data_IF_027787188588
#
_entry.id   IF_027787188588
#
_cell.length_a   1.000
_cell.length_b   1.000
_cell.length_c   1.000
_cell.angle_alpha   90.00
_cell.angle_beta   90.00
_cell.angle_gamma   90.00
#
_symmetry.space_group_name_H-M   'P 1'
#
loop_
_entity.id
_entity.type
_entity.pdbx_description
1 polymer ?
#
# COMPACT_ATOMS: atom_id res chain seq x y z
N UNK A 1 4.87 9.19 -20.10
CA UNK A 1 3.89 8.44 -19.08
C UNK A 1 4.39 8.14 -17.89
N UNK A 2 4.06 9.16 -17.05
CA UNK A 2 4.34 8.70 -15.52
C UNK A 2 3.19 7.69 -15.02
N UNK A 3 3.54 6.79 -14.50
CA UNK A 3 2.45 6.10 -14.06
C UNK A 3 3.11 6.18 -11.96
N UNK A 4 2.93 7.27 -11.93
CA UNK A 4 4.06 7.74 -10.40
C UNK A 4 2.38 7.24 -9.75
N UNK A 5 2.54 5.56 -9.27
CA UNK A 5 1.64 5.52 -7.84
C UNK A 5 1.61 5.89 -6.74
N UNK A 6 0.22 5.91 -6.29
CA UNK A 6 0.25 6.81 -5.36
C UNK A 6 -0.17 5.63 -3.22
N UNK A 7 0.78 5.82 -2.62
CA UNK A 7 0.36 5.44 -1.76
C UNK A 7 -1.04 5.42 -0.84
N UNK A 8 -1.83 4.18 -0.46
CA UNK A 8 -2.95 4.39 0.23
C UNK A 8 -3.17 3.72 1.57
N UNK A 9 -1.98 3.08 1.91
CA UNK A 9 -1.32 2.61 3.14
C UNK A 9 -0.12 2.48 3.17
N UNK A 10 -0.06 2.50 4.96
CA UNK A 10 1.14 2.58 5.07
C UNK A 10 1.14 1.72 6.73
N UNK A 11 2.18 0.72 6.51
CA UNK A 11 1.94 -0.31 7.44
C UNK A 11 3.53 -0.48 8.48
N UNK A 12 3.56 -1.21 9.34
CA UNK A 12 4.83 -1.49 9.83
C UNK A 12 4.60 -3.03 9.43
N UNK A 13 3.81 -3.99 8.80
CA UNK A 13 4.38 -5.46 8.41
C UNK A 13 4.28 -5.49 7.62
N UNK A 14 5.36 -5.92 6.42
CA UNK A 14 4.74 -6.17 5.15
C UNK A 14 3.60 -7.27 4.99
N UNK A 15 3.67 -8.39 5.79
CA UNK A 15 2.68 -9.62 5.97
C UNK A 15 1.13 -8.28 5.76
N UNK A 16 1.21 -7.34 6.82
CA UNK A 16 -0.06 -6.76 6.65
C UNK A 16 -0.37 -6.14 5.26
N UNK A 17 0.74 -5.56 4.65
CA UNK A 17 0.67 -4.80 3.37
C UNK A 17 0.28 -5.98 2.22
N UNK A 18 0.86 -7.02 2.32
CA UNK A 18 0.40 -7.96 1.71
C UNK A 18 -1.02 -8.62 1.26
N UNK A 19 -2.03 -8.70 2.73
CA UNK A 19 -2.90 -8.80 3.29
C UNK A 19 -3.78 -6.93 2.42
N UNK A 20 -3.43 -6.73 2.70
CA UNK A 20 -4.65 -5.25 1.78
C UNK A 20 -3.82 -5.29 0.34
N UNK A 21 -3.21 -5.71 -0.14
CA UNK A 21 -2.65 -5.57 -1.77
C UNK A 21 -3.63 -6.46 -2.50
N UNK A 22 -3.63 -7.51 -1.56
CA UNK A 22 -4.32 -8.96 -1.75
C UNK A 22 -5.85 -8.42 -2.08
N UNK A 23 -6.31 -7.92 -0.96
CA UNK A 23 -7.75 -7.67 -0.76
C UNK A 23 -8.07 -6.41 -1.92
N UNK A 24 -7.22 -5.52 -2.31
CA UNK A 24 -7.42 -4.65 -3.02
C UNK A 24 -7.29 -5.59 -4.43
N UNK A 25 -6.49 -6.60 -4.71
CA UNK A 25 -6.44 -7.08 -5.96
C UNK A 25 -8.08 -7.75 -6.16
N UNK A 26 -8.10 -8.50 -5.23
CA UNK A 26 -9.32 -9.24 -5.26
C UNK A 26 -10.76 -8.02 -5.57
N UNK A 27 -10.54 -7.34 -5.50
CA UNK A 27 -12.05 -5.87 -6.01
C UNK A 27 -11.27 -5.06 -7.84
N UNK A 28 -10.50 -5.77 -8.02
CA UNK A 28 -10.29 -4.93 -8.90
C UNK A 28 -9.28 -4.13 -8.98
N UNK A 29 -8.44 -3.78 -7.78
CA UNK A 29 -7.47 -2.41 -8.14
C UNK A 29 -6.53 -3.22 -8.09
N UNK A 30 -5.63 -2.78 -9.17
CA UNK A 30 -4.13 -3.04 -9.20
C UNK A 30 -3.56 -2.35 -8.05
N UNK A 31 -2.65 -3.56 -7.27
CA UNK A 31 -2.16 -2.72 -5.90
C UNK A 31 -0.34 -3.17 -5.95
N UNK A 32 0.16 -2.34 -5.88
CA UNK A 32 1.98 -2.68 -5.40
C UNK A 32 2.17 -2.83 -3.76
N UNK A 33 3.14 -3.30 -3.32
CA UNK A 33 3.82 -3.60 -1.79
C UNK A 33 5.15 -2.71 -2.08
N UNK A 34 5.82 -1.91 -1.39
CA UNK A 34 6.88 -1.12 -1.18
C UNK A 34 7.54 -0.93 0.02
N UNK A 35 8.63 -1.74 0.21
CA UNK A 35 8.78 -1.46 1.18
C UNK A 35 10.37 -0.62 1.25
N UNK A 36 10.24 -0.04 2.03
CA UNK A 36 11.71 0.89 1.85
C UNK A 36 12.70 0.47 2.70
N UNK A 37 13.44 -0.31 1.42
CA UNK A 37 14.77 -0.67 1.69
C UNK A 37 15.83 0.45 2.20
N UNK A 38 15.70 1.25 1.65
CA UNK A 38 16.82 2.21 1.60
C UNK A 38 17.07 2.83 3.22
N UNK A 39 15.81 2.30 3.95
CA UNK A 39 16.53 2.00 5.24
C UNK A 39 17.67 0.91 5.65
N UNK A 40 18.03 0.54 4.98
CA UNK A 40 19.01 -0.27 5.53
C UNK A 40 19.90 -0.18 5.81
N UNK A 41 20.33 1.50 5.38
CA UNK A 41 21.62 2.07 5.52
C UNK A 41 21.72 3.26 6.92
N UNK A 42 20.34 3.31 7.06
CA UNK A 42 20.07 4.27 8.27
C UNK A 42 18.74 3.64 9.11
N UNK A 43 18.93 2.77 10.14
CA UNK A 43 17.75 2.38 10.89
C UNK A 43 17.07 3.49 11.59
N UNK A 44 16.86 4.64 11.82
CA UNK A 44 16.00 5.17 11.90
C UNK A 44 14.63 5.60 10.69
N UNK A 45 15.12 5.16 9.35
CA UNK A 45 14.13 5.23 8.28
C UNK A 45 13.39 4.09 8.65
N UNK A 46 14.07 3.14 9.01
CA UNK A 46 13.09 1.30 8.98
C UNK A 46 11.51 1.72 9.75
N UNK A 47 11.70 2.53 10.56
CA UNK A 47 10.22 3.18 10.96
C UNK A 47 8.96 3.44 9.59
N UNK A 48 9.57 3.92 8.96
CA UNK A 48 8.93 4.55 7.94
C UNK A 48 7.70 3.58 7.18
N UNK A 49 7.95 2.00 7.05
CA UNK A 49 7.00 1.20 7.33
C UNK A 49 6.95 0.53 5.54
N UNK A 50 6.05 0.04 5.00
CA UNK A 50 5.76 -0.32 4.21
C UNK A 50 4.53 0.23 3.23
N UNK A 51 4.65 0.41 2.13
CA UNK A 51 3.43 1.18 1.48
C UNK A 51 2.59 0.11 0.72
N UNK A 52 1.10 0.07 0.80
CA UNK A 52 0.62 -0.17 -0.36
C UNK A 52 0.21 1.08 -1.54
N UNK A 53 0.84 0.77 -2.71
CA UNK A 53 0.35 1.87 -3.37
C UNK A 53 -0.50 1.50 -4.89
N UNK A 54 -1.21 2.18 -5.34
CA UNK A 54 -1.87 1.91 -6.16
C UNK A 54 -2.22 2.98 -7.55
N UNK A 55 -2.34 2.89 -8.50
CA UNK A 55 -2.71 3.74 -9.63
C UNK A 55 -3.62 4.78 -9.13
N UNK A 56 -3.03 6.46 -9.72
CA UNK A 56 -3.93 7.48 -9.15
C UNK A 56 -5.44 7.18 -9.59
N UNK A 57 -5.25 6.63 -10.91
CA UNK A 57 -7.07 6.43 -10.94
C UNK A 57 -7.56 5.19 -10.01
N UNK A 58 -6.94 4.54 -9.80
CA UNK A 58 -7.59 3.76 -8.64
C UNK A 58 -7.48 4.24 -7.09
N UNK A 59 -6.95 5.29 -6.84
CA UNK A 59 -6.90 5.34 -5.40
C UNK A 59 -8.55 5.54 -4.66
N UNK A 60 -9.26 5.98 -5.59
CA UNK A 60 -10.39 5.96 -4.43
C UNK A 60 -11.39 5.13 -4.25
N UNK A 61 -11.34 3.90 -5.46
CA UNK A 61 -11.90 2.76 -5.28
C UNK A 61 -11.36 2.12 -4.37
N UNK A 62 -9.70 2.29 -4.18
CA UNK A 62 -8.65 2.09 -3.32
C UNK A 62 -9.07 2.16 -1.82
N UNK A 63 -9.38 3.10 -1.18
CA UNK A 63 -9.74 3.88 -0.56
C UNK A 63 -11.35 3.28 -0.16
N UNK A 64 -11.69 3.08 -0.78
CA UNK A 64 -13.23 2.82 -0.15
C UNK A 64 -13.18 1.39 0.43
N UNK A 65 -12.29 0.32 -0.61
CA UNK A 65 -12.33 -0.84 -0.47
C UNK A 65 -11.18 -1.54 1.11
N UNK A 66 -10.28 -0.26 1.13
CA UNK A 66 -9.94 -0.26 2.59
C UNK A 66 -10.65 0.44 3.87
N UNK A 67 -11.90 1.24 3.33
CA UNK A 67 -12.55 1.51 4.72
C UNK A 67 -14.01 0.62 4.80
N UNK A 68 -13.75 -0.16 3.59
CA UNK A 68 -15.41 -0.98 3.68
C UNK A 68 -14.33 -2.20 4.76
N UNK A 69 -13.52 -2.02 4.78
CA UNK A 69 -12.82 -3.74 5.35
C UNK A 69 -12.47 -3.46 7.10
N UNK A 70 -12.22 -1.86 6.87
CA UNK A 70 -11.79 -1.29 8.04
C UNK A 70 -13.02 -1.55 9.27
N UNK A 71 -14.55 -1.09 8.32
CA UNK A 71 -15.83 -0.96 8.96
C UNK A 71 -16.27 -2.27 9.01
N UNK A 72 -16.25 -3.35 8.95
CA UNK A 72 -16.62 -4.69 8.51
C UNK A 72 -16.90 -5.23 10.27
#
# INVERSE_FOLDING_TARGET
MDTSYVPVAVVTSRTEAELIAGLLRSNGVRAAVSADDAGGQDPQLQILGVRVLVAPADEAAARQVIADAQTA
#
